data_IF_355922329891
#
_entry.id   IF_355922329891
#
_cell.length_a   1.000
_cell.length_b   1.000
_cell.length_c   1.000
_cell.angle_alpha   90.00
_cell.angle_beta   90.00
_cell.angle_gamma   90.00
#
_symmetry.space_group_name_H-M   'P 1'
#
loop_
_entity.id
_entity.type
_entity.pdbx_description
1 polymer ?
#
# COMPACT_ATOMS: atom_id res chain seq x y z
N UNK A 1 -18.16 -13.95 -2.47
CA UNK A 1 -18.83 -13.25 -2.69
C UNK A 1 -17.81 -12.38 -2.06
N UNK A 2 -18.12 -12.30 -1.36
CA UNK A 2 -18.05 -12.34 0.03
C UNK A 2 -16.00 -11.70 0.11
N UNK A 3 -15.54 -12.56 -0.75
CA UNK A 3 -13.98 -12.74 -0.40
C UNK A 3 -13.13 -11.49 -0.43
N UNK A 4 -13.81 -10.76 -1.42
CA UNK A 4 -13.25 -9.29 -1.24
C UNK A 4 -13.03 -8.38 -0.40
N UNK A 5 -13.82 -8.50 0.29
CA UNK A 5 -13.84 -7.69 1.23
C UNK A 5 -13.10 -7.64 1.86
N UNK A 6 -12.21 -8.96 2.81
CA UNK A 6 -11.16 -9.12 3.63
C UNK A 6 -9.57 -8.93 2.64
N UNK A 7 -9.52 -7.92 1.61
CA UNK A 7 -8.24 -7.81 1.20
C UNK A 7 -9.08 -6.12 0.56
N UNK A 8 -7.90 -5.14 1.73
CA UNK A 8 -7.72 -3.85 1.37
C UNK A 8 -6.94 -3.40 -0.07
N UNK A 9 -6.76 -2.60 -0.73
CA UNK A 9 -6.11 -2.34 -1.92
C UNK A 9 -4.71 -1.98 -0.63
N UNK A 10 -3.59 -2.15 -1.68
CA UNK A 10 -2.09 -1.79 -0.86
C UNK A 10 -2.69 -0.16 -0.30
N UNK A 11 -2.86 0.83 -0.74
CA UNK A 11 -2.52 2.39 0.04
C UNK A 11 -3.58 2.81 0.87
N UNK A 12 -4.80 1.86 1.48
CA UNK A 12 -5.67 1.78 2.38
C UNK A 12 -4.91 0.67 3.53
N UNK A 13 -4.11 -0.18 2.79
CA UNK A 13 -3.85 -1.27 4.14
C UNK A 13 -2.40 -0.19 4.39
N UNK A 14 -1.79 0.45 4.18
CA UNK A 14 -1.12 0.99 4.41
C UNK A 14 -1.51 2.13 5.41
N UNK A 15 -2.31 2.92 5.31
CA UNK A 15 -3.12 3.91 5.93
C UNK A 15 -3.53 3.18 7.76
N UNK A 16 -4.20 2.07 7.43
CA UNK A 16 -4.72 1.46 8.25
C UNK A 16 -3.73 1.55 9.22
N UNK A 17 -2.81 0.69 8.55
CA UNK A 17 -1.54 0.14 9.67
C UNK A 17 -0.64 1.55 9.50
N UNK A 18 -1.01 2.71 9.48
CA UNK A 18 -0.44 4.03 10.18
C UNK A 18 0.96 4.48 9.61
N UNK A 19 1.14 3.57 8.30
CA UNK A 19 2.79 3.79 7.58
C UNK A 19 2.13 5.27 6.57
N UNK A 20 1.41 5.20 7.11
CA UNK A 20 1.10 6.73 5.53
C UNK A 20 -0.55 7.41 5.95
N UNK A 21 -0.24 8.82 5.99
CA UNK A 21 -1.94 8.89 6.07
C UNK A 21 -2.84 9.23 4.92
N UNK A 22 -4.07 9.54 5.26
CA UNK A 22 -4.61 9.63 4.23
C UNK A 22 -4.79 10.74 3.02
N UNK A 23 -4.33 11.95 3.31
CA UNK A 23 -3.57 13.12 2.57
C UNK A 23 -2.22 12.26 2.00
N UNK A 24 -1.41 11.58 2.51
CA UNK A 24 -0.23 11.04 1.35
C UNK A 24 -0.65 10.06 0.30
N UNK A 25 -1.48 9.01 0.94
CA UNK A 25 -2.32 8.62 0.00
C UNK A 25 -2.80 9.53 -1.24
N UNK A 26 -3.52 10.13 -1.17
CA UNK A 26 -4.09 10.44 -2.07
C UNK A 26 -3.25 11.37 -2.90
N UNK A 27 -2.59 12.06 -2.57
CA UNK A 27 -0.76 12.90 -3.12
C UNK A 27 -0.37 11.99 -4.17
N UNK A 28 0.15 10.58 -3.43
CA UNK A 28 0.47 9.07 -4.10
C UNK A 28 -0.08 8.92 -5.39
N UNK A 29 -1.55 8.71 -4.90
CA UNK A 29 -2.58 8.29 -6.04
C UNK A 29 -2.60 9.54 -7.23
N UNK A 30 -2.72 10.71 -6.97
CA UNK A 30 -2.22 11.65 -8.22
C UNK A 30 -1.16 11.51 -9.02
N UNK A 31 0.23 11.27 -7.96
CA UNK A 31 1.41 11.18 -9.22
C UNK A 31 1.11 10.18 -9.76
N UNK A 32 0.50 8.79 -9.30
CA UNK A 32 0.15 7.60 -9.63
C UNK A 32 -0.22 7.82 -11.58
N UNK A 33 -1.61 8.42 -11.45
CA UNK A 33 -1.67 9.37 -12.55
C UNK A 33 -1.06 9.28 -13.84
N UNK A 34 -0.25 10.25 -13.54
CA UNK A 34 0.60 11.33 -14.06
C UNK A 34 1.97 10.08 -14.56
N UNK A 35 2.28 9.31 -14.10
CA UNK A 35 3.25 8.52 -13.62
C UNK A 35 3.27 7.20 -14.43
N UNK A 36 2.17 6.52 -13.98
CA UNK A 36 2.08 5.00 -14.31
C UNK A 36 2.64 4.32 -13.11
N UNK A 37 3.26 4.49 -12.71
CA UNK A 37 4.18 3.80 -11.39
C UNK A 37 3.39 2.98 -10.60
N UNK A 38 3.87 1.90 -10.15
CA UNK A 38 3.33 1.13 -9.10
C UNK A 38 2.90 2.21 -7.66
N UNK A 39 1.69 2.14 -7.37
CA UNK A 39 1.48 3.42 -5.93
C UNK A 39 2.80 2.96 -4.89
N UNK A 40 4.07 1.40 -4.99
CA UNK A 40 4.36 1.59 -3.38
C UNK A 40 5.19 2.40 -3.82
N UNK A 41 6.22 2.38 -5.01
CA UNK A 41 7.02 3.13 -5.79
C UNK A 41 6.90 4.52 -5.88
N UNK A 42 5.52 4.99 -5.98
CA UNK A 42 5.28 6.47 -5.78
C UNK A 42 5.32 7.18 -4.26
N UNK A 43 5.37 6.00 -3.35
CA UNK A 43 4.89 6.36 -2.13
C UNK A 43 6.44 6.38 -1.63
N UNK A 44 7.33 5.21 -1.86
CA UNK A 44 8.85 5.59 -1.70
C UNK A 44 9.34 6.79 -2.22
N UNK A 45 9.03 6.46 -3.59
CA UNK A 45 9.76 8.27 -4.46
C UNK A 45 9.12 9.51 -3.94
N UNK A 46 8.07 9.69 -3.14
CA UNK A 46 7.79 10.84 -2.99
C UNK A 46 8.53 10.97 -0.97
N UNK A 47 8.78 10.46 -0.80
CA UNK A 47 9.27 10.05 0.74
C UNK A 47 8.57 9.88 1.67
N UNK A 48 7.34 8.92 1.37
CA UNK A 48 6.24 8.96 2.69
C UNK A 48 6.62 7.58 2.79
N UNK A 49 7.18 6.75 2.96
CA UNK A 49 7.49 5.64 3.27
C UNK A 49 9.16 5.02 2.40
N UNK A 50 9.23 4.53 3.30
CA UNK A 50 10.80 3.83 3.15
C UNK A 50 10.57 2.29 2.32
N UNK A 51 11.56 1.85 1.81
CA UNK A 51 11.74 0.94 0.87
C UNK A 51 11.31 -0.72 2.04
N UNK A 52 11.72 -0.36 2.85
CA UNK A 52 12.49 -1.06 4.10
C UNK A 52 10.99 -1.73 4.25
N UNK A 53 9.90 -0.26 4.39
CA UNK A 53 8.48 -0.62 5.54
C UNK A 53 7.60 -0.74 4.43
N UNK A 54 7.86 -0.51 3.04
CA UNK A 54 6.81 -1.09 1.93
C UNK A 54 7.09 -2.86 2.50
N UNK A 55 8.36 -3.29 1.97
CA UNK A 55 8.53 -4.70 1.81
C UNK A 55 7.64 -5.05 3.03
N UNK A 56 7.75 -4.90 4.05
CA UNK A 56 7.20 -5.09 5.40
C UNK A 56 6.24 -5.36 5.62
N UNK A 57 5.28 -4.24 4.78
CA UNK A 57 3.72 -4.07 4.32
C UNK A 57 3.22 -5.62 3.90
N UNK A 58 3.84 -5.68 2.57
CA UNK A 58 3.77 -6.53 1.56
C UNK A 58 3.88 -8.09 1.93
N UNK A 59 5.15 -8.04 3.06
CA UNK A 59 5.23 -8.77 3.67
C UNK A 59 4.14 -9.70 4.45
N UNK A 60 3.67 -8.92 5.49
CA UNK A 60 2.53 -9.25 6.07
C UNK A 60 1.13 -9.45 5.59
N UNK A 61 1.34 -8.52 4.51
CA UNK A 61 -0.26 -9.21 3.48
C UNK A 61 0.06 -10.82 2.87
N UNK A 62 1.25 -10.59 2.41
CA UNK A 62 1.62 -12.03 1.37
C UNK A 62 1.34 -13.15 2.84
N UNK A 63 1.70 -12.64 4.19
CA UNK A 63 2.35 -14.05 5.09
C UNK A 63 0.56 -14.12 5.29
N UNK A 64 -0.56 -13.39 5.31
CA UNK A 64 -1.75 -13.58 5.64
C UNK A 64 -2.37 -14.47 4.87
N UNK A 65 -2.21 -13.90 3.21
CA UNK A 65 -2.66 -14.95 2.44
C UNK A 65 -1.93 -16.26 2.75
N UNK A 66 -1.01 -16.29 2.78
CA UNK A 66 -0.43 -17.74 2.64
C UNK A 66 -0.69 -18.78 3.82
N UNK A 67 -1.39 -18.32 5.20
CA UNK A 67 -2.32 -18.89 5.87
C UNK A 67 -3.37 -19.24 5.63
N UNK A 68 -4.14 -18.68 4.49
CA UNK A 68 -5.59 -19.13 4.31
C UNK A 68 -4.77 -20.18 3.40
N UNK A 69 -4.18 -20.96 3.15
CA UNK A 69 -4.17 -22.55 1.97
C UNK A 69 -4.06 -23.39 3.60
#
# INVERSE_FOLDING_TARGET
MTVQKSKLPLGELLVVKGFITDDQLRIALLEQKKTGAPLGKQLVGLGFLSEATLREALSENLGQESVDL
#
